data_IF_385062822699
#
_entry.id   IF_385062822699
#
_cell.length_a   1.000
_cell.length_b   1.000
_cell.length_c   1.000
_cell.angle_alpha   90.00
_cell.angle_beta   90.00
_cell.angle_gamma   90.00
#
_symmetry.space_group_name_H-M   'P 1'
#
loop_
_entity.id
_entity.type
_entity.pdbx_description
1 polymer ?
#
# COMPACT_ATOMS: atom_id res chain seq x y z
N UNK A 1 4.94 -43.71 7.36
CA UNK A 1 3.55 -43.30 7.23
C UNK A 1 3.64 -41.96 8.42
N UNK A 2 4.59 -42.32 9.84
CA UNK A 2 4.59 -41.33 10.53
C UNK A 2 5.52 -39.85 10.02
N UNK A 3 6.28 -40.27 9.07
CA UNK A 3 7.29 -39.21 8.71
C UNK A 3 6.60 -38.11 7.57
N UNK A 4 5.33 -39.08 6.76
CA UNK A 4 4.94 -38.32 6.13
C UNK A 4 3.73 -37.20 6.54
N UNK A 5 3.60 -37.98 7.94
CA UNK A 5 1.97 -36.89 8.53
C UNK A 5 2.64 -35.95 9.33
N UNK A 6 4.36 -36.17 9.98
CA UNK A 6 5.03 -35.04 10.33
C UNK A 6 5.13 -33.88 9.42
N UNK A 7 6.28 -33.82 8.28
CA UNK A 7 6.36 -33.66 7.04
C UNK A 7 5.25 -32.43 6.76
N UNK A 8 4.00 -33.15 6.76
CA UNK A 8 2.37 -32.49 6.22
C UNK A 8 2.27 -31.30 7.11
N UNK A 9 2.52 -31.41 8.26
CA UNK A 9 2.08 -30.67 9.79
C UNK A 9 2.56 -29.96 9.64
N UNK A 10 4.24 -29.91 9.54
CA UNK A 10 5.17 -28.65 9.26
C UNK A 10 4.97 -27.93 8.08
N UNK A 11 4.11 -28.69 6.66
CA UNK A 11 4.17 -27.42 5.84
C UNK A 11 2.62 -26.89 6.06
N UNK A 12 1.70 -27.04 6.70
CA UNK A 12 0.63 -26.59 7.42
C UNK A 12 0.80 -25.38 8.25
N UNK A 13 1.23 -26.13 9.53
CA UNK A 13 1.88 -24.73 10.28
C UNK A 13 2.55 -23.94 9.58
N UNK A 14 3.59 -24.25 9.09
CA UNK A 14 4.29 -23.09 7.81
C UNK A 14 3.49 -21.96 6.61
N UNK A 15 2.16 -22.59 6.29
CA UNK A 15 1.76 -22.24 5.46
C UNK A 15 0.73 -21.32 6.38
N UNK A 16 0.37 -21.33 7.78
CA UNK A 16 -0.25 -20.57 8.69
C UNK A 16 0.10 -19.09 8.81
N UNK A 17 1.82 -19.28 8.67
CA UNK A 17 2.48 -18.23 9.66
C UNK A 17 2.36 -17.31 8.50
N UNK A 18 2.58 -17.35 6.84
CA UNK A 18 2.68 -16.84 5.72
C UNK A 18 1.55 -15.97 5.96
N UNK A 19 -0.07 -15.96 6.51
CA UNK A 19 -1.03 -15.17 6.46
C UNK A 19 -0.86 -14.06 7.75
N UNK A 20 0.16 -13.68 8.33
CA UNK A 20 -0.14 -12.80 9.82
C UNK A 20 0.21 -11.32 9.25
N UNK A 21 1.60 -11.27 8.48
CA UNK A 21 2.06 -10.24 8.69
C UNK A 21 2.11 -9.04 7.09
N UNK A 22 0.34 -8.77 6.89
CA UNK A 22 0.37 -7.99 6.08
C UNK A 22 0.16 -6.37 6.78
N UNK A 23 1.38 -6.36 6.65
CA UNK A 23 2.00 -4.50 6.78
C UNK A 23 1.31 -3.70 5.93
N UNK A 24 0.25 -3.11 6.83
CA UNK A 24 -0.33 -1.68 6.15
C UNK A 24 0.18 -0.45 6.63
N UNK A 25 0.24 0.21 5.72
CA UNK A 25 1.17 1.54 5.79
C UNK A 25 -0.01 3.03 6.00
N UNK A 26 0.33 3.64 7.00
CA UNK A 26 -0.91 5.01 6.98
C UNK A 26 -0.23 6.02 6.07
N UNK A 27 -0.89 5.77 4.89
CA UNK A 27 -0.94 7.00 3.88
C UNK A 27 -1.42 8.10 3.89
N UNK A 28 -1.24 9.36 4.15
CA UNK A 28 -1.88 10.69 3.72
C UNK A 28 -1.26 11.63 2.89
N UNK A 29 -2.75 11.84 2.05
CA UNK A 29 -2.86 12.40 1.12
C UNK A 29 -2.92 14.12 1.30
N UNK A 30 -2.36 14.69 0.25
CA UNK A 30 -2.77 16.20 0.63
C UNK A 30 -2.12 16.99 -0.81
N UNK A 31 -2.99 17.77 -0.70
CA UNK A 31 -2.58 19.07 -2.18
C UNK A 31 -2.25 20.45 -1.65
N UNK A 32 -1.41 21.38 -2.55
CA UNK A 32 -1.63 22.61 -2.95
C UNK A 32 -2.92 23.67 -2.55
N UNK A 33 -4.05 23.36 -2.74
CA UNK A 33 -5.36 23.39 -2.42
C UNK A 33 -5.89 22.39 -1.12
N UNK A 34 -6.23 23.12 -0.39
CA UNK A 34 -6.83 22.27 0.87
C UNK A 34 -8.44 22.09 0.20
N UNK A 35 -8.99 20.89 0.49
CA UNK A 35 -10.05 20.45 0.62
C UNK A 35 -10.47 19.60 -0.82
N UNK A 36 -9.42 19.66 -1.34
CA UNK A 36 -10.17 18.48 -2.82
C UNK A 36 -10.52 16.67 -1.70
N UNK A 37 -11.49 16.85 -3.29
CA UNK A 37 -12.07 15.26 -2.83
C UNK A 37 -11.27 14.17 -3.40
N UNK A 38 -10.74 13.52 -2.30
CA UNK A 38 -9.68 12.03 -2.76
C UNK A 38 -10.22 11.10 -3.01
N UNK A 39 -10.49 10.08 -4.03
CA UNK A 39 -10.63 8.77 -4.25
C UNK A 39 -9.81 7.52 -4.71
N UNK A 40 -10.06 6.82 -3.86
CA UNK A 40 -8.95 5.30 -4.22
C UNK A 40 -10.18 4.48 -4.90
N UNK A 41 -9.73 3.80 -5.92
CA UNK A 41 -10.09 2.64 -6.71
C UNK A 41 -11.13 2.93 -7.12
N UNK A 42 -11.73 4.27 -6.94
CA UNK A 42 -13.05 5.13 -7.21
C UNK A 42 -14.26 5.11 -5.60
N UNK A 43 -13.81 4.42 -4.81
CA UNK A 43 -13.99 4.68 -3.40
C UNK A 43 -13.77 6.30 -2.97
N UNK A 44 -14.78 6.55 -2.55
CA UNK A 44 -14.90 8.24 -1.95
C UNK A 44 -13.81 8.34 -0.59
N UNK A 45 -12.93 8.77 0.11
CA UNK A 45 -11.92 8.27 0.81
C UNK A 45 -12.31 9.64 2.00
N UNK A 46 -12.26 10.89 1.20
CA UNK A 46 -12.36 12.13 2.11
C UNK A 46 -11.72 13.24 1.20
N UNK A 47 -11.45 14.36 2.49
CA UNK A 47 -11.42 15.75 1.60
C UNK A 47 -9.63 15.35 2.27
N UNK A 48 -8.88 16.38 0.89
CA UNK A 48 -7.27 16.38 1.54
C UNK A 48 -7.26 17.64 2.87
N UNK A 49 -6.85 17.31 3.77
CA UNK A 49 -5.65 16.34 3.97
C UNK A 49 -6.67 15.00 4.66
N UNK A 50 -6.20 14.13 3.97
CA UNK A 50 -6.92 12.57 4.35
C UNK A 50 -5.89 11.75 4.87
N UNK A 51 -5.92 10.87 5.52
CA UNK A 51 -4.78 9.63 5.99
C UNK A 51 -5.48 8.21 5.73
N UNK A 52 -5.25 7.07 5.32
CA UNK A 52 -5.89 6.06 4.89
C UNK A 52 -4.70 4.80 5.05
N UNK A 53 -5.43 3.69 5.82
CA UNK A 53 -4.59 2.57 5.71
C UNK A 53 -4.74 1.81 4.15
N UNK A 54 -3.11 1.40 3.47
CA UNK A 54 -2.93 1.19 2.38
C UNK A 54 -2.62 -0.39 2.76
N UNK A 55 -2.53 -1.19 1.78
CA UNK A 55 -1.96 -2.68 1.55
C UNK A 55 -0.21 -2.42 1.33
N UNK A 56 0.68 -2.88 2.06
CA UNK A 56 2.06 -2.97 0.91
C UNK A 56 2.68 -4.09 0.30
N UNK A 57 1.74 -4.90 -0.21
CA UNK A 57 1.62 -5.68 -0.83
C UNK A 57 2.47 -5.15 -2.45
N UNK A 58 3.51 -5.58 -2.69
CA UNK A 58 3.90 -5.16 -3.77
C UNK A 58 3.02 -5.59 -5.28
N UNK A 59 2.15 -6.60 -5.15
CA UNK A 59 1.08 -6.26 -6.53
C UNK A 59 -0.11 -5.61 -6.33
N UNK A 60 0.14 -4.84 -5.07
CA UNK A 60 -1.51 -3.64 -5.00
C UNK A 60 -0.79 -2.77 -5.30
N UNK A 61 -1.49 -1.84 -6.74
CA UNK A 61 -1.58 -0.44 -7.16
C UNK A 61 -3.03 0.08 -6.88
N UNK A 62 -3.01 0.38 -6.18
CA UNK A 62 -4.70 1.54 -6.27
C UNK A 62 -4.49 2.98 -6.66
N UNK A 63 -5.43 2.79 -7.39
CA UNK A 63 -5.41 4.30 -8.45
C UNK A 63 -6.01 5.46 -7.39
N UNK A 64 -5.32 6.44 -7.59
CA UNK A 64 -5.79 7.58 -6.86
C UNK A 64 -6.61 9.00 -7.71
N UNK A 65 -7.53 8.72 -7.66
CA UNK A 65 -8.10 10.30 -8.10
C UNK A 65 -8.41 11.11 -7.39
N UNK A 66 -8.38 12.68 -7.68
CA UNK A 66 -8.57 13.82 -7.04
C UNK A 66 -9.16 14.93 -7.45
N UNK A 67 -10.33 15.70 -7.50
CA UNK A 67 -10.98 15.91 -7.46
C UNK A 67 -11.36 17.26 -7.28
N UNK A 68 -11.42 18.55 -7.72
CA UNK A 68 -11.22 19.74 -6.86
C UNK A 68 -12.26 20.77 -7.86
N UNK A 69 -13.60 21.29 -7.48
CA UNK A 69 -14.33 22.67 -7.85
C UNK A 69 -13.08 23.55 -8.93
N UNK A 70 -12.77 23.88 -10.31
CA UNK A 70 -12.33 24.96 -11.03
C UNK A 70 -10.74 24.18 -11.28
N UNK A 71 -10.69 22.92 -11.03
CA UNK A 71 -9.24 22.26 -11.45
C UNK A 71 -9.21 21.08 -12.01
N UNK A 72 -8.01 20.75 -12.49
CA UNK A 72 -8.32 19.59 -13.71
C UNK A 72 -8.13 17.90 -12.53
N UNK A 73 -8.88 17.39 -12.44
CA UNK A 73 -9.10 15.93 -12.36
C UNK A 73 -7.80 15.10 -12.22
N UNK A 74 -7.11 14.67 -11.21
CA UNK A 74 -5.78 14.12 -11.09
C UNK A 74 -5.95 12.53 -11.11
N UNK A 75 -5.45 11.48 -12.19
CA UNK A 75 -5.48 10.09 -11.96
C UNK A 75 -4.08 9.92 -12.11
N UNK A 76 -3.71 9.38 -10.72
CA UNK A 76 -2.36 8.99 -10.92
C UNK A 76 -2.13 7.64 -9.85
N UNK A 77 -1.25 6.88 -9.72
CA UNK A 77 -0.74 5.88 -8.87
C UNK A 77 -0.44 6.36 -7.93
N UNK A 78 -0.06 5.40 -6.44
CA UNK A 78 0.24 5.79 -5.48
C UNK A 78 2.11 5.85 -5.48
N UNK A 79 2.65 6.99 -5.12
CA UNK A 79 4.33 6.86 -5.09
C UNK A 79 4.58 5.66 -3.97
N UNK A 80 5.44 4.74 -4.64
CA UNK A 80 6.10 3.60 -3.68
C UNK A 80 7.44 4.13 -3.69
N UNK A 81 7.23 3.12 -2.30
CA UNK A 81 9.27 3.17 -1.61
C UNK A 81 10.02 2.14 -1.54
N UNK A 82 10.99 1.78 -1.24
CA UNK A 82 11.49 0.63 -1.18
C UNK A 82 11.33 0.96 0.38
N UNK A 83 11.10 -0.29 1.17
CA UNK A 83 11.26 -0.28 2.76
C UNK A 83 12.51 -1.32 3.03
N UNK A 84 13.78 -0.51 3.24
CA UNK A 84 14.80 -1.17 3.56
C UNK A 84 15.13 -2.51 4.80
N UNK A 85 14.21 -2.20 5.60
CA UNK A 85 13.93 -3.21 6.67
C UNK A 85 13.11 -4.35 6.16
N UNK A 86 12.34 -4.61 5.23
CA UNK A 86 11.85 -5.64 4.48
C UNK A 86 12.58 -5.95 3.30
N UNK A 87 14.06 -5.69 3.13
CA UNK A 87 14.74 -5.92 1.93
C UNK A 87 15.77 -6.60 2.65
N UNK A 88 16.75 -6.40 4.19
CA UNK A 88 17.29 -6.66 5.27
C UNK A 88 17.16 -8.35 5.44
N UNK A 89 15.80 -7.93 6.54
CA UNK A 89 15.02 -9.15 6.36
C UNK A 89 14.34 -10.35 5.54
N UNK A 90 14.06 -10.30 4.65
CA UNK A 90 13.93 -10.99 3.21
C UNK A 90 15.18 -11.84 2.80
N UNK A 91 16.39 -10.86 2.80
CA UNK A 91 17.27 -11.72 2.71
C UNK A 91 17.97 -12.57 3.79
N UNK A 92 17.72 -12.23 5.14
CA UNK A 92 18.24 -13.31 6.67
C UNK A 92 17.59 -13.94 6.74
N UNK A 93 16.25 -13.82 7.25
CA UNK A 93 15.39 -14.40 7.86
C UNK A 93 13.87 -15.01 7.18
N UNK A 94 13.09 -14.52 6.14
CA UNK A 94 12.30 -15.00 5.60
C UNK A 94 11.80 -14.62 4.31
N UNK A 95 12.01 -14.94 3.14
CA UNK A 95 12.08 -14.95 1.95
C UNK A 95 10.89 -14.18 1.61
N UNK A 96 9.45 -14.82 1.38
CA UNK A 96 8.38 -13.80 1.79
C UNK A 96 7.99 -12.22 2.10
N UNK A 97 9.07 -12.03 2.68
CA UNK A 97 9.37 -10.79 3.34
C UNK A 97 9.15 -9.83 1.85
N UNK A 98 10.00 -10.25 0.87
CA UNK A 98 10.34 -9.28 0.00
C UNK A 98 9.27 -9.08 -0.58
N UNK A 99 7.96 -9.88 -0.99
CA UNK A 99 6.47 -9.64 -1.46
C UNK A 99 5.88 -8.23 -0.50
N UNK A 100 6.32 -7.70 0.35
CA UNK A 100 6.03 -6.29 0.58
C UNK A 100 7.32 -5.21 0.76
N UNK A 101 8.32 -5.57 -0.29
CA UNK A 101 9.81 -4.56 0.12
C UNK A 101 9.54 -2.96 -0.90
N UNK A 102 8.38 -3.27 -1.90
CA UNK A 102 7.65 -2.23 -2.52
C UNK A 102 6.94 -1.93 -1.72
N UNK A 103 6.15 -0.95 -0.92
CA UNK A 103 5.20 -0.36 0.00
C UNK A 103 5.05 1.28 -0.22
N UNK A 104 3.37 1.54 -0.07
CA UNK A 104 3.20 2.91 -0.69
C UNK A 104 3.93 3.67 0.49
N UNK A 105 4.90 5.32 -0.28
CA UNK A 105 4.97 6.50 0.42
C UNK A 105 3.90 6.63 1.83
N UNK A 106 4.39 6.86 2.88
CA UNK A 106 3.44 7.43 4.01
C UNK A 106 2.97 8.81 3.56
N UNK A 107 3.78 9.72 2.80
CA UNK A 107 3.18 10.84 2.87
C UNK A 107 2.78 11.47 0.66
N UNK A 108 2.00 11.40 0.44
CA UNK A 108 1.44 11.54 -1.03
C UNK A 108 0.98 13.20 -1.16
N UNK A 109 1.66 13.95 -2.19
CA UNK A 109 1.67 15.27 -2.72
C UNK A 109 1.51 15.22 -3.72
N UNK A 110 0.04 15.85 -4.33
CA UNK A 110 -0.23 16.46 -5.30
C UNK A 110 -0.27 18.01 -5.45
N UNK A 111 0.15 18.24 -6.76
CA UNK A 111 -0.58 19.80 -7.47
C UNK A 111 -1.25 19.38 -8.52
N UNK A 112 -2.34 20.33 -7.86
CA UNK A 112 -3.48 20.71 -9.09
C UNK A 112 -3.59 21.63 -9.69
N UNK A 113 -3.74 21.71 -10.93
CA UNK A 113 -3.85 23.02 -11.73
C UNK A 113 -5.14 23.10 -11.91
N UNK A 114 -5.18 24.39 -12.12
CA UNK A 114 -6.93 24.95 -12.49
C UNK A 114 -7.04 24.38 -13.93
N UNK A 115 -8.35 24.15 -13.88
CA UNK A 115 -8.87 24.05 -15.89
C UNK A 115 -9.04 25.36 -16.73
N UNK A 116 -8.35 25.39 -17.42
CA UNK A 116 -8.62 26.28 -18.29
C UNK A 116 -9.87 26.78 -19.06
#
# INVERSE_FOLDING_TARGET
MKKFVSILLVLIVLLSILSSCVTKTKVTFDTDVPGADVYLDGEYIGKTPVTKKLSNAVWKDPHVTIKKDGYQDIHTNIKKEVKMINLIFGWLLWLPSLLWVHGPKQYQYYIINTAN
#
